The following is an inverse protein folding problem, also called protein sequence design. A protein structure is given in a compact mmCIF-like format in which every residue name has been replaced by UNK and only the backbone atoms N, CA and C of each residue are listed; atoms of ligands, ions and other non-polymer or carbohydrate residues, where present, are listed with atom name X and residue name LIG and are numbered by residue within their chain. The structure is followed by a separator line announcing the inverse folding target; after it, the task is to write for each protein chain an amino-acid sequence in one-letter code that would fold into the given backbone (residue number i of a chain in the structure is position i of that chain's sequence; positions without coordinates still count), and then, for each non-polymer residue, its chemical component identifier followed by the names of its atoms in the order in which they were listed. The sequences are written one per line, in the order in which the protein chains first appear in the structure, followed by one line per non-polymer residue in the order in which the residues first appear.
data_IF_148702406127
#
_entry.id   IF_148702406127
#
_cell.length_a   1.000
_cell.length_b   1.000
_cell.length_c   1.000
_cell.angle_alpha   90.00
_cell.angle_beta   90.00
_cell.angle_gamma   90.00
#
_symmetry.space_group_name_H-M   'P 1'
#
loop_
_entity.id
_entity.type
_entity.pdbx_description
1 polymer ?
#
# COMPACT_ATOMS: atom_id res chain seq x y z
N UNK A 1 12.21 4.54 6.09
CA UNK A 1 11.45 3.20 5.79
C UNK A 1 11.32 2.33 7.10
N UNK A 2 10.27 1.58 7.19
CA UNK A 2 9.33 1.20 7.90
C UNK A 2 9.99 -0.40 7.66
N UNK A 3 10.10 -1.13 9.04
CA UNK A 3 10.51 -2.16 8.83
C UNK A 3 9.67 -3.05 9.83
N UNK A 4 9.60 -2.89 10.84
CA UNK A 4 8.30 -3.55 11.64
C UNK A 4 6.97 -2.96 11.88
N UNK A 5 5.87 -4.33 10.93
CA UNK A 5 4.38 -4.04 10.99
C UNK A 5 3.83 -5.11 11.84
N UNK A 6 4.08 -4.84 13.31
CA UNK A 6 3.47 -5.97 14.65
C UNK A 6 2.68 -5.62 14.94
N UNK A 7 2.35 -4.13 14.38
CA UNK A 7 1.52 -2.88 14.67
C UNK A 7 -0.01 -3.32 13.45
N UNK A 8 0.23 -3.86 12.44
CA UNK A 8 -0.54 -3.90 11.25
C UNK A 8 -0.83 -5.45 11.53
N UNK A 9 -2.57 -5.77 11.09
CA UNK A 9 -3.03 -6.60 10.91
C UNK A 9 -4.58 -6.72 10.58
N UNK A 10 -4.87 -7.63 9.71
CA UNK A 10 -6.06 -7.52 9.40
C UNK A 10 -7.08 -7.73 10.36
N UNK A 11 -8.31 -7.70 10.34
CA UNK A 11 -9.34 -7.39 11.48
C UNK A 11 -9.76 -8.88 11.16
N UNK A 12 -9.69 -9.90 10.85
CA UNK A 12 -9.98 -11.55 10.63
C UNK A 12 -11.34 -11.59 10.81
N UNK A 13 -12.30 -10.74 9.78
CA UNK A 13 -13.65 -10.63 9.58
C UNK A 13 -14.39 -12.03 8.81
N UNK A 14 -13.48 -12.85 8.65
CA UNK A 14 -13.97 -14.38 8.09
C UNK A 14 -14.05 -14.12 6.09
N UNK A 15 -13.16 -12.55 5.90
CA UNK A 15 -13.28 -12.08 4.26
C UNK A 15 -11.94 -12.45 4.09
N UNK A 16 -11.94 -13.00 2.61
CA UNK A 16 -10.63 -13.07 2.25
C UNK A 16 -9.65 -12.16 2.14
N UNK A 17 -8.40 -11.90 2.96
CA UNK A 17 -6.87 -10.92 3.11
C UNK A 17 -6.61 -10.56 2.01
N UNK A 18 -7.03 -9.23 1.81
CA UNK A 18 -6.54 -8.35 0.22
C UNK A 18 -5.51 -7.41 0.77
N UNK A 19 -4.06 -7.29 0.53
CA UNK A 19 -2.77 -6.37 0.55
C UNK A 19 -3.08 -5.94 -0.90
N UNK A 20 -3.48 -4.82 -0.61
CA UNK A 20 -2.91 -3.06 -1.81
C UNK A 20 -1.68 -2.64 -1.64
N UNK A 21 -0.88 -2.69 -3.00
CA UNK A 21 0.30 -1.75 -2.89
C UNK A 21 0.28 -1.16 -3.76
N UNK A 22 0.21 0.52 -3.47
CA UNK A 22 0.49 1.50 -4.97
C UNK A 22 1.53 1.91 -4.43
N UNK A 23 2.16 3.32 -4.95
CA UNK A 23 3.56 3.81 -4.98
C UNK A 23 3.32 5.27 -5.62
N UNK A 24 2.56 5.76 -6.51
CA UNK A 24 2.28 6.74 -7.36
C UNK A 24 1.08 7.20 -7.28
N UNK A 25 1.33 8.57 -7.81
CA UNK A 25 -0.91 9.26 -7.73
C UNK A 25 -1.09 8.63 -8.71
N UNK A 26 -0.64 7.84 -9.75
CA UNK A 26 -1.37 7.45 -10.70
C UNK A 26 -2.42 6.18 -10.43
N UNK A 27 -1.78 5.95 -9.62
CA UNK A 27 -1.69 4.23 -9.03
C UNK A 27 -3.37 4.26 -8.28
N UNK A 28 -3.18 5.73 -7.10
CA UNK A 28 -3.81 5.85 -5.92
C UNK A 28 -5.50 6.47 -7.06
N UNK A 29 -5.15 7.54 -8.03
CA UNK A 29 -6.16 7.77 -8.72
C UNK A 29 -7.31 6.16 -9.35
N UNK A 30 -6.22 5.86 -10.49
CA UNK A 30 -7.38 4.90 -10.97
C UNK A 30 -7.60 3.59 -10.22
N UNK A 31 -7.14 2.95 -9.12
CA UNK A 31 -7.43 2.41 -8.02
C UNK A 31 -8.45 3.11 -7.16
N UNK A 32 -8.83 3.87 -6.96
CA UNK A 32 -9.65 4.59 -6.25
C UNK A 32 -11.22 3.32 -6.29
N UNK A 33 -11.80 3.30 -7.47
CA UNK A 33 -12.97 2.55 -6.83
C UNK A 33 -12.98 1.58 -6.49
N UNK A 34 -11.71 0.44 -6.87
CA UNK A 34 -11.40 -0.50 -6.80
C UNK A 34 -10.96 -0.74 -5.20
N UNK A 35 -10.08 0.25 -4.68
CA UNK A 35 -9.97 -0.04 -3.35
C UNK A 35 -11.13 -0.07 -2.38
N UNK A 36 -11.82 0.95 -3.42
CA UNK A 36 -13.38 1.37 -2.04
C UNK A 36 -14.20 -0.01 -2.79
N UNK A 37 -14.36 -0.62 -3.31
CA UNK A 37 -15.41 -2.17 -3.25
C UNK A 37 -14.10 -3.13 -2.71
N UNK A 38 -12.81 -2.99 -2.96
CA UNK A 38 -12.30 -4.00 -2.06
C UNK A 38 -12.32 -3.87 -0.48
N UNK A 39 -12.54 -3.15 -0.32
CA UNK A 39 -12.70 -2.79 1.29
C UNK A 39 -14.14 -3.14 1.89
N UNK A 40 -15.46 -3.05 0.87
CA UNK A 40 -16.36 -3.65 1.35
C UNK A 40 -16.32 -5.33 0.72
N UNK A 41 -15.79 -5.83 0.15
CA UNK A 41 -15.79 -7.49 -0.41
C UNK A 41 -14.49 -8.47 0.59
N UNK A 42 -13.55 -7.47 0.96
CA UNK A 42 -12.47 -8.45 1.12
C UNK A 42 -11.90 -7.51 3.13
N UNK A 43 -11.06 -8.47 3.46
CA UNK A 43 -10.62 -8.29 5.09
C UNK A 43 -9.31 -7.21 4.18
N UNK A 44 -9.41 -5.88 4.21
CA UNK A 44 -8.37 -4.80 2.98
C UNK A 44 -7.69 -4.27 3.94
N UNK A 45 -6.42 -4.31 3.36
CA UNK A 45 -5.02 -3.56 3.98
C UNK A 45 -4.40 -2.82 2.68
N UNK A 46 -4.46 -1.42 2.62
CA UNK A 46 -3.76 -0.73 1.60
C UNK A 46 -2.36 -0.22 1.96
N UNK A 47 -1.55 -0.40 1.36
CA UNK A 47 0.36 -0.28 1.47
C UNK A 47 0.43 0.73 0.91
N UNK A 48 1.00 1.96 1.09
CA UNK A 48 2.04 2.63 0.68
C UNK A 48 3.19 2.39 0.46
N UNK A 49 4.21 2.80 -0.79
CA UNK A 49 5.58 2.38 -0.64
C UNK A 49 6.33 3.56 -0.29
N UNK A 50 5.40 4.62 -0.50
CA UNK A 50 6.42 6.57 -0.02
C UNK A 50 7.25 6.93 -1.43
N UNK A 51 7.29 6.04 -2.82
CA UNK A 51 8.01 6.39 -3.79
C UNK A 51 7.55 7.58 -3.86
N UNK A 52 6.26 7.99 -4.00
CA UNK A 52 5.94 9.20 -4.65
C UNK A 52 5.04 10.16 -3.32
N UNK A 53 5.67 9.64 -2.07
CA UNK A 53 4.23 10.13 -1.09
C UNK A 53 4.83 11.40 -0.99
N UNK A 54 4.50 12.80 -1.05
CA UNK A 54 3.98 14.01 -0.35
C UNK A 54 2.77 13.83 0.09
N UNK A 55 3.08 13.67 1.40
CA UNK A 55 1.42 13.87 2.67
C UNK A 55 0.47 15.03 2.36
N UNK A 56 0.96 16.09 1.89
CA UNK A 56 0.40 17.27 1.97
C UNK A 56 -0.11 17.06 0.66
N UNK A 57 -0.16 16.75 -0.88
CA UNK A 57 -0.24 16.62 -2.00
C UNK A 57 -1.42 15.19 -1.92
N UNK A 58 -0.77 14.16 -1.55
CA UNK A 58 -1.59 13.35 -1.68
C UNK A 58 -2.97 12.70 -0.62
N UNK A 59 -2.69 13.69 0.68
CA UNK A 59 -4.13 13.60 1.44
C UNK A 59 -5.04 14.63 0.72
N UNK A 60 -4.67 15.27 0.18
CA UNK A 60 -5.91 15.99 -0.52
C UNK A 60 -6.20 14.76 -2.03
N UNK A 61 -5.90 13.79 -2.38
CA UNK A 61 -6.62 12.97 -3.11
C UNK A 61 -6.80 12.14 -2.59
N UNK A 62 -6.74 11.33 -1.54
CA UNK A 62 -7.45 10.70 -0.54
C UNK A 62 -8.91 11.03 -0.27
N UNK A 63 -9.01 12.42 0.44
CA UNK A 63 -10.05 13.10 0.62
C UNK A 63 -10.90 13.05 -0.05
N UNK A 64 -10.43 13.92 -1.73
CA UNK A 64 -11.30 14.07 -2.91
C UNK A 64 -11.93 12.76 -3.33
N UNK A 65 -11.21 11.64 -3.55
CA UNK A 65 -11.94 10.55 -4.06
C UNK A 65 -12.40 9.20 -3.32
N UNK A 66 -12.43 10.20 -1.57
CA UNK A 66 -13.55 9.63 -0.44
C UNK A 66 -13.02 8.61 -0.05
N UNK A 67 -11.46 7.54 -0.42
CA UNK A 67 -10.47 6.69 0.18
C UNK A 67 -9.72 7.10 1.80
N UNK A 68 -10.90 6.11 2.43
CA UNK A 68 -9.70 6.17 4.44
C UNK A 68 -8.19 6.33 3.55
N UNK A 69 -7.19 6.53 4.30
CA UNK A 69 -5.68 6.70 4.66
C UNK A 69 -5.27 5.35 4.58
N UNK A 70 -3.90 4.53 3.95
CA UNK A 70 -3.54 3.62 4.08
C UNK A 70 -2.97 3.50 5.40
N UNK A 71 -3.18 2.07 5.67
CA UNK A 71 -2.46 1.52 7.06
C UNK A 71 -1.87 1.19 7.12
N UNK A 72 -0.57 1.35 6.08
CA UNK A 72 0.80 1.18 6.21
C UNK A 72 1.51 2.14 5.34
N UNK A 73 2.70 3.26 5.71
CA UNK A 73 3.56 3.67 4.32
C UNK A 73 4.51 3.13 4.92
N UNK A 74 5.56 2.82 3.96
CA UNK A 74 6.69 1.99 4.05
C UNK A 74 8.34 3.02 3.94
N UNK A 75 7.67 4.40 3.40
CA UNK A 75 9.26 4.90 3.47
C UNK A 75 10.11 4.84 2.79
N UNK A 76 9.97 4.23 1.85
CA UNK A 76 10.93 3.25 0.93
C UNK A 76 11.91 3.65 0.14
N UNK A 77 11.59 5.51 0.01
CA UNK A 77 12.62 6.24 -1.18
C UNK A 77 14.27 5.70 -0.72
N UNK A 78 14.87 5.36 -1.75
CA UNK A 78 16.33 5.84 -0.90
C UNK A 78 17.50 6.58 -1.91
N UNK A 79 18.46 6.90 -1.52
CA UNK A 79 19.24 7.82 -2.11
C UNK A 79 19.62 7.62 -3.67
N UNK A 80 18.69 6.31 -4.08
CA UNK A 80 19.19 6.49 -5.76
C UNK A 80 18.07 5.59 -6.18
N UNK A 81 18.23 4.79 -7.42
CA UNK A 81 16.59 3.90 -7.72
C UNK A 81 16.95 2.70 -7.47
N UNK A 82 18.18 2.13 -7.24
CA UNK A 82 18.47 0.59 -6.89
C UNK A 82 18.33 1.25 -5.09
N UNK A 83 18.59 1.96 -4.84
CA UNK A 83 18.38 2.14 -3.22
C UNK A 83 16.90 1.89 -3.17
N UNK A 84 15.86 2.81 -3.68
CA UNK A 84 14.66 2.60 -3.74
C UNK A 84 14.07 1.15 -3.89
N UNK A 85 13.92 0.79 -5.10
CA UNK A 85 13.74 -0.66 -4.99
C UNK A 85 13.87 -1.29 -4.70
N UNK A 86 15.36 -1.89 -3.76
CA UNK A 86 15.71 -2.60 -2.89
C UNK A 86 14.82 -2.57 -1.81
N UNK A 87 14.91 -1.06 -1.08
CA UNK A 87 14.08 -0.66 -0.21
C UNK A 87 12.15 -1.36 -0.51
N UNK A 88 11.87 -1.03 -1.24
CA UNK A 88 10.24 -1.52 -1.81
C UNK A 88 10.48 -2.90 -1.79
N UNK A 89 11.04 -3.89 -2.26
CA UNK A 89 11.24 -5.04 -2.31
C UNK A 89 11.56 -5.58 -0.57
N UNK A 90 12.49 -5.16 -0.01
CA UNK A 90 12.56 -5.33 1.32
C UNK A 90 11.56 -5.10 2.76
N UNK A 91 10.87 -3.92 2.73
CA UNK A 91 9.92 -3.46 2.84
C UNK A 91 8.58 -4.71 2.57
N UNK A 92 8.04 -4.52 1.73
CA UNK A 92 7.05 -5.51 0.86
C UNK A 92 7.00 -6.91 1.34
N UNK A 93 8.33 -7.69 1.55
CA UNK A 93 8.57 -8.79 1.97
C UNK A 93 7.99 -8.96 3.25
N UNK A 94 8.81 -7.87 4.17
CA UNK A 94 8.49 -7.88 5.57
C UNK A 94 7.44 -7.55 6.07
N UNK A 95 6.32 -6.89 5.59
CA UNK A 95 5.10 -6.15 5.48
C UNK A 95 4.25 -7.94 5.39
N UNK A 96 4.60 -8.53 4.17
CA UNK A 96 3.52 -9.92 3.57
C UNK A 96 3.74 -10.80 4.77
N UNK A 97 4.97 -10.83 4.95
CA UNK A 97 6.01 -12.39 6.30
C UNK A 97 5.43 -12.22 7.60
N UNK A 98 4.82 -10.76 7.67
CA UNK A 98 3.82 -10.56 8.86
C UNK A 98 2.61 -11.03 8.88
N UNK A 99 2.00 -10.09 7.94
CA UNK A 99 0.61 -9.89 8.20
C UNK A 99 0.07 -11.36 7.41
N UNK A 100 0.52 -11.75 6.39
CA UNK A 100 0.24 -12.70 5.75
C UNK A 100 -0.91 -12.87 4.74
N UNK A 101 -1.33 -12.28 4.07
CA UNK A 101 -2.38 -11.48 3.23
C UNK A 101 -2.30 -13.10 2.06
N UNK A 102 -4.25 -13.33 1.78
CA UNK A 102 -4.15 -14.37 0.83
C UNK A 102 -4.33 -14.17 -0.49
N UNK A 103 -4.06 -12.48 -0.56
CA UNK A 103 -3.99 -12.16 -2.52
C UNK A 103 -3.65 -11.22 -2.43
N UNK A 104 -2.62 -10.47 -3.13
CA UNK A 104 -2.10 -9.10 -3.89
C UNK A 104 -2.44 -8.58 -4.84
N UNK A 105 -2.93 -7.37 -4.83
CA UNK A 105 -3.30 -6.37 -5.94
C UNK A 105 -2.47 -5.74 -6.26
N UNK A 106 -1.75 -5.26 -7.26
CA UNK A 106 -0.84 -4.27 -7.76
C UNK A 106 -1.51 -4.09 -8.85
N UNK A 107 -0.80 -2.40 -9.63
CA UNK A 107 -1.32 -1.76 -10.81
C UNK A 107 -0.40 -1.26 -11.71
N UNK A 108 0.03 -2.14 -12.65
CA UNK A 108 0.75 -1.37 -13.22
C UNK A 108 2.22 -1.84 -13.41
N UNK A 109 3.11 -1.29 -13.58
CA UNK A 109 4.44 -1.32 -13.70
C UNK A 109 5.52 -0.30 -13.36
N UNK A 110 5.08 0.38 -12.41
CA UNK A 110 5.83 0.91 -11.86
C UNK A 110 6.81 0.54 -10.44
N UNK A 111 8.17 0.71 -10.04
CA UNK A 111 9.00 0.54 -8.78
C UNK A 111 8.11 -0.45 -7.91
N UNK A 112 6.81 -0.01 -7.53
CA UNK A 112 5.77 -0.79 -6.51
C UNK A 112 4.98 -1.88 -6.90
N UNK A 113 5.67 -2.16 -8.07
CA UNK A 113 5.35 -3.61 -8.54
C UNK A 113 6.10 -5.24 -7.88
#
# INVERSE_FOLDING_TARGET
MKLDYSDIHFQNNGKLKLLIIVGTRPEIIRLAAVINKCREYFDCILAHTGQNYDYNLNGVFFKDLKLADPEVCMDAVGDDLGATIGNIINSSYKLMSQIKPDALLILGDTNSC
#
